data_IF_528798077077
#
_entry.id   IF_528798077077
#
_cell.length_a   1.000
_cell.length_b   1.000
_cell.length_c   1.000
_cell.angle_alpha   90.00
_cell.angle_beta   90.00
_cell.angle_gamma   90.00
#
_symmetry.space_group_name_H-M   'P 1'
#
loop_
_entity.id
_entity.type
_entity.pdbx_description
1 polymer ?
#
# COMPACT_ATOMS: atom_id res chain seq x y z
N UNK A 1 9.19 -13.95 5.74
CA UNK A 1 8.66 -13.36 4.16
C UNK A 1 7.89 -13.85 3.38
N UNK A 2 6.71 -13.25 3.01
CA UNK A 2 5.84 -13.59 1.66
C UNK A 2 5.92 -12.69 0.87
N UNK A 3 5.86 -13.28 -0.10
CA UNK A 3 5.80 -12.15 -1.39
C UNK A 3 4.33 -12.45 -2.00
N UNK A 4 3.43 -11.43 -2.25
CA UNK A 4 2.05 -10.83 -2.49
C UNK A 4 2.46 -10.04 -3.94
N UNK A 5 0.91 -10.27 -4.68
CA UNK A 5 0.73 -8.69 -5.36
C UNK A 5 -0.22 -7.86 -4.70
N UNK A 6 -0.25 -6.75 -5.16
CA UNK A 6 -1.37 -5.36 -5.13
C UNK A 6 -2.56 -5.59 -6.19
N UNK A 7 -3.90 -6.11 -6.07
CA UNK A 7 -4.16 -6.60 -7.30
C UNK A 7 -5.13 -5.23 -8.55
N UNK A 8 -4.98 -4.15 -7.68
CA UNK A 8 -4.86 -2.51 -8.33
C UNK A 8 -4.40 -2.98 -10.08
N UNK A 9 -3.67 -3.80 -10.07
CA UNK A 9 -2.50 -4.03 -11.55
C UNK A 9 -4.35 -4.78 -12.53
N UNK A 10 -4.99 -5.16 -11.68
CA UNK A 10 -6.16 -5.66 -12.73
C UNK A 10 -7.34 -5.98 -12.39
N UNK A 11 -7.82 -4.49 -12.09
CA UNK A 11 -8.96 -3.75 -11.51
C UNK A 11 -10.54 -3.96 -12.87
N UNK A 12 -9.55 -4.30 -13.74
CA UNK A 12 -10.52 -4.71 -14.77
C UNK A 12 -11.05 -5.74 -15.34
N UNK A 13 -10.27 -7.19 -14.31
CA UNK A 13 -10.57 -8.43 -14.49
C UNK A 13 -11.35 -8.74 -13.30
N UNK A 14 -12.32 -10.00 -13.64
CA UNK A 14 -12.98 -10.66 -12.20
C UNK A 14 -11.29 -10.67 -11.24
N UNK A 15 -11.75 -11.04 -9.99
CA UNK A 15 -10.80 -11.43 -8.94
C UNK A 15 -10.64 -12.92 -9.28
N UNK A 16 -11.89 -13.99 -9.66
CA UNK A 16 -11.03 -15.48 -9.69
C UNK A 16 -10.12 -15.50 -10.68
N UNK A 17 -9.73 -14.73 -11.80
CA UNK A 17 -9.05 -14.88 -13.00
C UNK A 17 -7.46 -14.29 -12.18
N UNK A 18 -7.61 -13.37 -11.08
CA UNK A 18 -6.54 -12.64 -10.58
C UNK A 18 -6.04 -13.68 -9.47
N UNK A 19 -6.96 -14.43 -9.08
CA UNK A 19 -6.80 -15.46 -8.02
C UNK A 19 -5.80 -16.37 -8.79
N UNK A 20 -6.59 -16.99 -9.47
CA UNK A 20 -5.97 -18.26 -10.18
C UNK A 20 -4.77 -17.96 -10.98
N UNK A 21 -4.44 -16.29 -11.46
CA UNK A 21 -2.97 -16.18 -11.85
C UNK A 21 -2.14 -16.23 -10.84
N UNK A 22 -2.61 -15.45 -9.25
CA UNK A 22 -1.54 -15.61 -8.36
C UNK A 22 -1.09 -17.03 -7.89
N UNK A 23 -2.28 -17.68 -7.94
CA UNK A 23 -2.01 -19.30 -7.42
C UNK A 23 -1.10 -19.56 -8.40
N UNK A 24 -1.14 -19.95 -9.57
CA UNK A 24 -0.21 -20.32 -10.88
C UNK A 24 0.97 -19.83 -11.20
N UNK A 25 0.65 -18.54 -10.29
CA UNK A 25 2.38 -18.24 -10.56
C UNK A 25 3.16 -17.94 -9.50
N UNK A 26 2.98 -19.06 -8.38
CA UNK A 26 3.54 -19.30 -7.21
C UNK A 26 3.54 -18.23 -6.22
N UNK A 27 2.98 -17.16 -5.96
CA UNK A 27 2.96 -16.04 -5.14
C UNK A 27 2.27 -16.85 -3.99
N UNK A 28 2.92 -16.31 -2.56
CA UNK A 28 2.66 -16.91 -1.38
C UNK A 28 0.98 -16.28 -1.04
N UNK A 29 1.01 -14.70 -1.61
CA UNK A 29 -0.30 -13.68 -0.73
C UNK A 29 -0.74 -13.12 -1.83
N UNK A 30 -1.89 -12.43 -1.30
CA UNK A 30 -2.73 -11.64 -2.58
C UNK A 30 -2.77 -10.61 -1.47
N UNK A 31 -2.97 -8.79 -2.12
CA UNK A 31 -3.51 -7.66 -1.28
C UNK A 31 -5.01 -7.81 -2.25
N UNK A 32 -5.86 -7.35 -1.80
CA UNK A 32 -6.76 -7.06 -2.61
C UNK A 32 -7.49 -5.69 -2.30
N UNK A 33 -7.25 -4.80 -3.72
CA UNK A 33 -8.31 -3.79 -4.31
C UNK A 33 -9.44 -3.80 -3.64
N UNK A 34 -9.53 -3.26 -2.44
CA UNK A 34 -11.70 -2.66 -2.28
C UNK A 34 -11.75 -1.76 -3.41
N UNK A 35 -13.04 -1.51 -3.71
CA UNK A 35 -13.96 -0.78 -4.75
C UNK A 35 -12.99 -1.03 -6.41
N UNK A 36 -12.19 -2.11 -6.47
CA UNK A 36 -11.72 -2.54 -7.79
C UNK A 36 -12.38 -4.08 -7.52
N UNK A 37 -12.21 -5.01 -6.75
CA UNK A 37 -12.81 -6.36 -6.76
C UNK A 37 -14.02 -6.69 -5.72
N UNK A 38 -14.01 -5.67 -4.72
CA UNK A 38 -14.83 -5.83 -3.49
C UNK A 38 -15.72 -4.65 -3.50
N UNK A 39 -16.67 -4.77 -4.21
CA UNK A 39 -17.15 -3.17 -4.01
C UNK A 39 -18.45 -3.17 -2.91
N UNK A 40 -18.59 -4.19 -2.22
CA UNK A 40 -19.73 -3.66 -1.19
C UNK A 40 -19.04 -4.65 0.36
N UNK A 41 -19.09 -4.64 1.18
CA UNK A 41 -18.37 -5.29 2.66
C UNK A 41 -18.78 -6.35 2.88
N UNK A 42 -20.17 -6.89 2.28
CA UNK A 42 -20.69 -8.24 2.12
C UNK A 42 -20.46 -9.01 1.79
N UNK A 43 -19.31 -8.64 0.85
CA UNK A 43 -18.78 -9.61 -0.27
C UNK A 43 -17.30 -9.60 -0.01
N UNK A 44 -16.75 -9.36 1.18
CA UNK A 44 -15.29 -9.90 1.92
C UNK A 44 -15.06 -10.97 2.11
N UNK A 45 -16.42 -11.57 2.68
CA UNK A 45 -16.07 -13.13 2.84
C UNK A 45 -15.88 -13.62 1.80
N UNK A 46 -16.40 -13.61 0.60
CA UNK A 46 -16.28 -14.19 -0.40
C UNK A 46 -15.20 -14.73 -1.11
N UNK A 47 -14.56 -13.24 -1.50
CA UNK A 47 -13.26 -12.51 -1.89
C UNK A 47 -12.01 -13.23 -1.59
N UNK A 48 -12.14 -13.25 0.37
CA UNK A 48 -11.35 -13.62 1.26
C UNK A 48 -11.26 -15.22 1.42
N UNK A 49 -12.09 -15.91 0.96
CA UNK A 49 -12.77 -17.51 1.00
C UNK A 49 -12.08 -18.12 -0.23
N UNK A 50 -12.49 -17.04 -1.43
CA UNK A 50 -12.17 -17.48 -3.04
C UNK A 50 -10.50 -17.51 -2.92
N UNK A 51 -9.57 -16.44 -2.27
CA UNK A 51 -8.18 -16.62 -2.29
C UNK A 51 -7.61 -17.45 -1.64
N UNK A 52 -8.11 -17.64 -0.38
CA UNK A 52 -7.75 -19.08 0.60
C UNK A 52 -7.99 -20.39 -0.07
N UNK A 53 -8.70 -20.63 -0.60
CA UNK A 53 -9.16 -21.97 -1.41
C UNK A 53 -8.18 -22.05 -2.79
N UNK A 54 -7.30 -21.26 -2.83
CA UNK A 54 -6.16 -21.41 -3.67
C UNK A 54 -4.95 -21.26 -3.24
N UNK A 55 -5.03 -21.24 -2.09
CA UNK A 55 -3.64 -20.95 -0.86
C UNK A 55 -3.12 -20.09 -1.10
N UNK A 56 -3.90 -18.81 -1.43
CA UNK A 56 -3.34 -17.84 -1.07
C UNK A 56 -3.40 -17.09 0.12
N UNK A 57 -2.53 -16.60 0.96
CA UNK A 57 -2.44 -16.20 2.30
C UNK A 57 -3.23 -14.28 1.70
N UNK A 58 -4.11 -13.66 2.04
CA UNK A 58 -4.71 -12.93 2.04
C UNK A 58 -3.83 -12.10 3.17
N UNK A 59 -2.87 -11.10 2.66
CA UNK A 59 -2.02 -10.23 3.72
C UNK A 59 -2.70 -8.94 4.05
N UNK A 60 -3.42 -8.42 3.09
CA UNK A 60 -4.52 -7.14 3.31
C UNK A 60 -5.31 -7.09 2.24
N UNK A 61 -6.32 -5.80 3.07
CA UNK A 61 -7.23 -5.28 2.05
C UNK A 61 -7.26 -3.81 1.63
N UNK A 62 -6.85 -2.54 0.39
CA UNK A 62 -6.76 -1.61 0.64
C UNK A 62 -8.31 -1.11 0.00
N UNK A 63 -8.10 -0.32 0.31
CA UNK A 63 -9.41 0.62 0.32
C UNK A 63 -8.95 2.18 -0.21
N UNK A 64 -9.06 2.62 -1.11
CA UNK A 64 -8.65 4.20 -1.74
C UNK A 64 -9.76 4.95 -1.60
N UNK A 65 -9.43 6.39 -0.89
CA UNK A 65 -10.31 7.36 -0.36
C UNK A 65 -9.70 8.23 -0.15
N UNK A 66 -10.09 9.90 -0.17
CA UNK A 66 -10.21 10.60 1.14
C UNK A 66 -10.69 10.79 2.15
N UNK A 67 -9.97 10.14 3.14
CA UNK A 67 -10.65 10.36 4.47
C UNK A 67 -11.10 12.15 5.00
N UNK A 68 -10.41 12.61 4.66
CA UNK A 68 -10.13 13.74 4.92
C UNK A 68 -10.72 15.05 3.73
N UNK A 69 -11.59 14.84 3.03
CA UNK A 69 -12.09 15.25 1.89
C UNK A 69 -12.56 16.79 2.63
N UNK A 70 -12.62 18.05 1.91
CA UNK A 70 -13.12 19.14 2.09
C UNK A 70 -14.97 19.15 2.49
N UNK A 71 -15.59 18.19 1.09
CA UNK A 71 -16.64 17.85 1.38
C UNK A 71 -17.03 16.96 2.63
N UNK A 72 -17.69 17.48 3.75
CA UNK A 72 -18.43 17.30 4.72
C UNK A 72 -19.18 15.77 4.43
N UNK A 73 -19.83 15.78 3.35
CA UNK A 73 -20.93 14.56 3.55
C UNK A 73 -19.94 13.16 2.72
N UNK A 74 -19.38 14.08 1.42
CA UNK A 74 -18.79 12.75 1.10
C UNK A 74 -17.20 12.10 2.26
N UNK A 75 -16.72 12.85 3.02
CA UNK A 75 -16.31 12.77 4.28
C UNK A 75 -16.64 11.41 5.35
N UNK A 76 -18.13 11.99 5.50
CA UNK A 76 -18.93 11.06 6.45
C UNK A 76 -19.48 9.75 5.72
N UNK A 77 -19.72 10.21 4.55
CA UNK A 77 -20.04 8.72 4.09
C UNK A 77 -18.88 7.66 3.60
N UNK A 78 -17.68 8.33 3.08
CA UNK A 78 -16.36 7.54 2.99
C UNK A 78 -16.01 6.60 3.87
N UNK A 79 -16.14 7.46 5.29
CA UNK A 79 -15.56 7.13 6.69
C UNK A 79 -16.93 6.11 7.35
N UNK A 80 -18.05 6.05 6.88
CA UNK A 80 -18.42 5.56 7.37
C UNK A 80 -18.60 3.90 6.82
N UNK A 81 -18.54 3.79 5.28
CA UNK A 81 -18.10 2.73 4.34
C UNK A 81 -16.77 2.35 4.64
N UNK A 82 -15.94 2.99 5.34
CA UNK A 82 -14.82 2.44 5.43
C UNK A 82 -14.71 1.69 7.13
N UNK A 83 -15.37 2.07 7.87
CA UNK A 83 -15.75 1.45 9.41
C UNK A 83 -17.05 0.21 9.05
N UNK A 84 -17.52 -0.16 8.27
CA UNK A 84 -18.55 -1.01 7.60
C UNK A 84 -17.37 -2.15 6.74
N UNK A 85 -16.21 -1.74 5.66
CA UNK A 85 -15.55 -2.52 5.74
C UNK A 85 -14.37 -3.19 6.59
N UNK A 86 -14.04 -2.43 7.48
CA UNK A 86 -13.22 -2.95 8.90
C UNK A 86 -13.89 -3.74 9.71
N UNK A 87 -15.44 -3.45 9.85
CA UNK A 87 -15.71 -4.60 10.60
C UNK A 87 -15.91 -6.16 9.67
N UNK A 88 -16.42 -6.19 8.75
CA UNK A 88 -16.35 -7.26 7.61
C UNK A 88 -15.40 -7.41 7.58
N UNK A 89 -13.37 -7.26 7.20
CA UNK A 89 -12.17 -7.15 6.90
C UNK A 89 -11.65 -8.36 8.09
N UNK A 90 -12.01 -7.26 9.53
CA UNK A 90 -11.83 -8.00 10.55
C UNK A 90 -12.57 -9.27 11.13
N UNK A 91 -13.83 -9.46 10.87
CA UNK A 91 -14.40 -10.64 10.97
C UNK A 91 -14.03 -11.86 9.70
N UNK A 92 -13.64 -11.31 8.45
CA UNK A 92 -13.34 -12.27 7.64
C UNK A 92 -11.86 -13.05 8.20
N UNK A 93 -11.33 -12.64 9.14
CA UNK A 93 -9.76 -12.52 9.66
C UNK A 93 -8.82 -12.41 8.77
N UNK A 94 -8.65 -11.17 8.56
CA UNK A 94 -7.75 -10.49 7.31
C UNK A 94 -6.76 -9.65 8.38
N UNK A 95 -5.60 -9.84 8.17
CA UNK A 95 -5.00 -9.17 9.19
C UNK A 95 -4.18 -7.86 9.19
N UNK A 96 -4.26 -6.71 7.94
CA UNK A 96 -4.19 -5.58 7.95
C UNK A 96 -5.73 -5.10 6.47
N UNK A 97 -6.23 -3.84 7.02
CA UNK A 97 -6.82 -3.01 6.25
C UNK A 97 -6.01 -1.26 5.84
N UNK A 98 -5.72 -1.25 4.86
CA UNK A 98 -5.18 -0.01 4.37
C UNK A 98 -6.21 0.91 3.53
N UNK A 99 -5.64 2.08 4.79
CA UNK A 99 -6.38 3.64 3.85
C UNK A 99 -5.50 4.15 3.81
N UNK A 100 -6.10 5.47 3.32
CA UNK A 100 -5.43 6.56 2.91
C UNK A 100 -6.26 7.79 3.86
N UNK A 101 -4.95 8.73 4.47
CA UNK A 101 -5.22 9.90 5.29
C UNK A 101 -6.00 11.12 4.19
N UNK A 102 -5.99 11.49 3.13
CA UNK A 102 -6.02 12.39 2.27
C UNK A 102 -5.40 13.89 2.60
N UNK A 103 -6.31 14.75 2.45
CA UNK A 103 -6.30 16.07 2.93
C UNK A 103 -7.11 16.83 2.43
N UNK A 104 -7.38 17.94 3.68
CA UNK A 104 -8.88 19.09 3.46
C UNK A 104 -7.81 20.17 3.53
N UNK A 105 -7.44 20.74 2.50
CA UNK A 105 -7.09 21.89 1.90
C UNK A 105 -7.39 22.86 2.37
N UNK A 106 -8.53 23.06 2.85
CA UNK A 106 -9.31 24.16 3.63
C UNK A 106 -8.90 24.67 5.16
N UNK A 107 -7.96 23.34 5.61
CA UNK A 107 -8.06 23.09 6.90
C UNK A 107 -6.70 23.28 7.15
N UNK A 108 -5.64 23.43 8.15
CA UNK A 108 -4.40 23.64 9.10
C UNK A 108 -3.87 21.66 8.86
N UNK A 109 -2.57 21.46 8.60
CA UNK A 109 -2.24 20.53 9.18
C UNK A 109 -2.51 19.51 10.74
N UNK A 110 -2.44 20.58 11.53
CA UNK A 110 -2.55 20.07 12.52
C UNK A 110 -4.42 19.97 12.57
N UNK A 111 -5.11 20.33 11.85
CA UNK A 111 -6.30 19.98 12.25
C UNK A 111 -6.73 18.78 11.23
N UNK A 112 -5.77 18.64 9.97
CA UNK A 112 -5.98 17.50 9.62
C UNK A 112 -5.45 15.86 10.28
N UNK A 113 -4.25 16.34 11.03
CA UNK A 113 -3.78 15.08 11.49
C UNK A 113 -4.65 15.09 12.71
N UNK A 114 -5.41 15.96 13.74
CA UNK A 114 -6.20 15.65 14.65
C UNK A 114 -7.57 14.72 14.42
N UNK A 115 -8.01 15.41 13.19
CA UNK A 115 -9.50 14.90 12.51
C UNK A 115 -8.92 13.56 11.83
N UNK A 116 -7.56 13.53 11.11
CA UNK A 116 -7.44 11.92 10.88
C UNK A 116 -7.10 11.06 12.17
N UNK A 117 -6.69 11.36 12.76
CA UNK A 117 -6.48 10.69 14.27
C UNK A 117 -7.61 10.14 15.41
N UNK A 118 -8.87 11.27 15.09
CA UNK A 118 -10.19 10.64 15.67
C UNK A 118 -10.31 9.73 15.27
N UNK A 119 -10.45 9.98 13.83
CA UNK A 119 -11.11 8.68 12.95
C UNK A 119 -10.55 7.40 12.96
N UNK A 120 -9.35 7.57 13.05
CA UNK A 120 -8.44 6.11 13.30
C UNK A 120 -8.23 5.12 14.70
N UNK A 121 -8.06 6.07 15.18
CA UNK A 121 -8.84 5.56 16.68
C UNK A 121 -10.21 5.72 17.02
N UNK A 122 -11.18 6.01 16.36
CA UNK A 122 -12.30 5.45 16.22
C UNK A 122 -12.56 3.83 15.93
N UNK A 123 -12.00 3.56 14.48
CA UNK A 123 -11.73 2.26 13.98
C UNK A 123 -10.96 1.39 14.66
N UNK A 124 -9.94 1.85 15.42
CA UNK A 124 -9.48 0.88 15.82
C UNK A 124 -10.20 0.34 17.40
N UNK A 125 -11.03 1.40 17.52
CA UNK A 125 -11.81 1.04 18.86
C UNK A 125 -12.88 -0.02 18.37
N UNK A 126 -13.27 0.49 17.57
CA UNK A 126 -14.92 -0.77 16.98
C UNK A 126 -14.33 -1.71 16.63
N UNK A 127 -12.74 -2.11 16.28
CA UNK A 127 -12.31 -3.45 15.70
C UNK A 127 -11.42 -4.53 16.48
N UNK A 128 -11.73 -3.63 17.83
CA UNK A 128 -11.02 -4.28 19.01
C UNK A 128 -11.18 -5.91 19.07
N UNK A 129 -12.08 -6.44 18.81
CA UNK A 129 -11.93 -7.79 18.98
C UNK A 129 -11.14 -9.22 17.82
N UNK A 130 -11.21 -8.51 17.08
CA UNK A 130 -10.74 -8.93 15.16
C UNK A 130 -9.17 -9.02 15.20
N UNK A 131 -8.42 -7.91 16.25
CA UNK A 131 -7.23 -7.31 16.29
C UNK A 131 -6.77 -7.04 15.01
N UNK A 132 -8.00 -6.36 14.14
CA UNK A 132 -7.38 -5.97 12.70
C UNK A 132 -6.47 -4.63 13.00
N UNK A 133 -5.61 -4.94 12.23
CA UNK A 133 -4.17 -3.79 12.05
C UNK A 133 -4.77 -2.67 10.91
N UNK A 134 -4.93 -1.58 11.42
CA UNK A 134 -4.88 -0.14 10.34
C UNK A 134 -3.58 0.03 9.97
N UNK A 135 -3.25 0.01 8.51
CA UNK A 135 -2.03 0.94 8.30
C UNK A 135 -2.53 2.33 6.99
N UNK A 136 -1.59 2.72 6.94
CA UNK A 136 -1.38 4.00 5.91
C UNK A 136 -0.47 3.62 4.86
N UNK A 137 -0.41 3.61 3.70
CA UNK A 137 0.44 4.05 2.62
C UNK A 137 0.78 5.63 2.01
N UNK A 138 2.13 5.59 2.35
CA UNK A 138 2.58 6.86 1.82
C UNK A 138 2.93 7.36 0.63
N UNK A 139 1.62 7.01 -0.32
CA UNK A 139 1.46 7.64 -1.37
C UNK A 139 1.07 9.31 -1.25
N UNK A 140 1.59 10.24 -1.96
CA UNK A 140 1.48 11.26 -1.74
C UNK A 140 -0.15 12.22 -1.81
N UNK A 141 -0.76 11.12 -2.63
CA UNK A 141 -1.98 11.63 -2.77
C UNK A 141 -1.92 12.22 -4.73
N UNK A 142 -2.97 12.53 -5.04
CA UNK A 142 -3.22 12.92 -7.35
C UNK A 142 -3.02 14.27 -6.84
N UNK A 143 -2.42 15.15 -5.86
CA UNK A 143 -2.26 16.22 -5.79
C UNK A 143 -0.66 16.62 -5.03
N UNK A 144 0.05 15.50 -4.42
CA UNK A 144 1.47 15.45 -4.10
C UNK A 144 1.25 16.40 -2.53
N UNK A 145 -0.31 16.06 -1.82
CA UNK A 145 -0.01 16.60 -0.68
C UNK A 145 -1.00 16.11 0.46
N UNK A 146 -0.95 15.06 0.61
CA UNK A 146 -1.56 13.90 1.41
C UNK A 146 -0.70 13.90 2.52
N UNK A 147 -1.71 14.13 3.98
CA UNK A 147 -0.57 13.82 5.11
C UNK A 147 -0.40 11.96 5.11
N UNK A 148 0.89 12.37 6.33
CA UNK A 148 1.57 10.78 6.55
C UNK A 148 2.12 10.06 5.59
N UNK A 149 2.58 11.08 4.59
CA UNK A 149 3.84 10.75 3.36
C UNK A 149 5.14 10.98 3.92
N UNK A 150 5.81 11.36 4.47
CA UNK A 150 6.72 11.23 5.28
C UNK A 150 7.29 10.83 6.05
N UNK A 151 8.64 10.48 6.61
CA UNK A 151 8.73 10.73 8.51
C UNK A 151 8.44 11.40 9.35
N UNK A 152 8.34 12.81 8.95
CA UNK A 152 7.51 13.59 9.67
C UNK A 152 6.31 13.97 9.89
N UNK A 153 5.54 13.18 8.76
CA UNK A 153 3.97 13.15 8.87
C UNK A 153 3.76 11.89 10.07
N UNK A 154 4.39 10.59 9.67
CA UNK A 154 4.08 9.58 10.08
C UNK A 154 4.35 10.13 11.69
N UNK A 155 5.90 10.92 12.61
CA UNK A 155 6.00 11.04 13.54
C UNK A 155 4.68 11.42 14.25
N UNK A 156 3.46 12.90 13.39
CA UNK A 156 2.51 13.20 14.09
C UNK A 156 1.44 12.38 14.49
N UNK A 157 1.41 11.54 13.36
CA UNK A 157 0.44 10.39 13.26
C UNK A 157 0.69 9.38 14.40
N UNK A 158 1.93 9.26 14.68
CA UNK A 158 2.12 8.20 15.91
C UNK A 158 1.86 9.02 17.10
N UNK A 159 2.45 10.10 17.33
CA UNK A 159 2.37 10.42 18.29
C UNK A 159 0.61 10.71 18.89
N UNK A 160 -0.23 10.92 18.09
CA UNK A 160 -1.92 10.86 17.82
C UNK A 160 -2.09 9.34 18.48
N UNK A 161 -1.94 8.50 17.46
CA UNK A 161 -2.23 7.40 17.75
C UNK A 161 -1.61 6.48 17.86
N UNK A 162 -1.60 6.13 19.15
CA UNK A 162 -0.24 5.24 20.10
C UNK A 162 -1.00 3.71 19.72
N UNK A 163 -2.34 3.72 19.32
CA UNK A 163 -2.25 2.06 20.12
C UNK A 163 -1.12 1.59 18.27
N UNK A 164 -0.74 0.24 18.85
CA UNK A 164 0.28 -0.57 18.14
C UNK A 164 -0.23 -1.29 16.85
N UNK A 165 -1.78 -1.60 16.49
CA UNK A 165 -2.19 -1.73 16.03
C UNK A 165 -2.61 -0.59 14.51
N UNK A 166 -1.94 0.39 14.48
CA UNK A 166 -1.82 1.61 13.12
C UNK A 166 -0.52 1.66 12.98
N UNK A 167 -0.36 1.20 11.71
CA UNK A 167 0.90 1.12 11.32
C UNK A 167 1.19 1.61 10.10
N UNK A 168 2.24 1.01 9.07
CA UNK A 168 2.28 1.51 7.49
C UNK A 168 2.46 0.37 6.52
N UNK A 169 1.80 0.67 5.62
CA UNK A 169 2.63 0.33 4.43
C UNK A 169 3.31 1.01 3.74
N UNK A 170 4.53 -0.02 3.83
CA UNK A 170 5.76 1.36 3.41
C UNK A 170 5.99 1.14 2.19
N UNK A 171 5.87 1.94 1.19
CA UNK A 171 6.41 1.79 0.17
C UNK A 171 7.63 3.20 -0.36
N UNK A 172 8.84 2.16 -0.49
CA UNK A 172 9.95 2.96 -0.66
C UNK A 172 10.05 4.21 -2.12
N UNK A 173 9.41 3.61 -2.41
CA UNK A 173 9.21 4.24 -4.40
C UNK A 173 9.00 5.71 -3.97
N UNK A 174 7.48 5.84 -3.23
CA UNK A 174 7.08 7.35 -3.14
C UNK A 174 8.00 8.09 -2.22
N UNK A 175 8.95 7.52 -1.48
CA UNK A 175 9.95 8.00 -0.91
C UNK A 175 11.28 8.92 -1.63
N UNK A 176 11.61 7.59 -2.64
CA UNK A 176 12.33 8.10 -3.94
C UNK A 176 12.34 9.19 -4.84
N UNK A 177 11.01 8.93 -4.54
CA UNK A 177 10.30 10.15 -6.35
C UNK A 177 10.59 11.40 -5.56
N UNK A 178 10.45 11.70 -3.67
CA UNK A 178 10.03 12.93 -3.28
C UNK A 178 11.30 13.32 -2.49
N UNK A 179 12.82 12.18 -2.87
CA UNK A 179 14.00 12.93 -2.17
C UNK A 179 14.32 12.01 -0.61
N UNK A 180 13.31 11.81 -0.52
CA UNK A 180 13.78 10.83 1.34
C UNK A 180 14.08 9.60 0.99
N UNK A 181 15.29 9.51 1.45
CA UNK A 181 16.21 8.09 1.81
C UNK A 181 15.57 6.96 2.18
N UNK A 182 14.53 6.00 1.33
CA UNK A 182 13.97 5.01 1.84
C UNK A 182 14.59 4.45 3.19
N UNK A 183 16.01 3.90 3.21
CA UNK A 183 16.85 3.58 4.33
C UNK A 183 16.88 3.98 6.09
N UNK A 184 16.56 5.68 5.58
CA UNK A 184 16.75 6.23 7.05
C UNK A 184 15.30 6.30 7.57
N UNK A 185 14.11 6.80 6.39
CA UNK A 185 13.16 6.22 6.77
C UNK A 185 12.56 5.63 7.18
N UNK A 186 13.10 4.45 6.77
CA UNK A 186 12.77 2.86 7.88
C UNK A 186 13.17 3.06 8.94
N UNK A 187 14.21 3.29 9.60
CA UNK A 187 15.13 3.43 10.84
C UNK A 187 14.23 4.01 11.63
N UNK A 188 12.95 5.13 11.36
CA UNK A 188 12.47 6.09 11.83
C UNK A 188 10.85 5.08 12.50
N UNK A 189 10.73 4.15 11.59
CA UNK A 189 9.39 3.78 12.12
C UNK A 189 9.56 2.09 11.91
N UNK A 190 10.58 1.48 12.10
CA UNK A 190 11.04 0.17 12.03
C UNK A 190 9.94 -0.89 12.89
N UNK A 191 9.39 -0.24 13.53
CA UNK A 191 8.27 -1.22 14.80
C UNK A 191 6.84 -0.66 14.15
N UNK A 192 6.52 0.24 12.97
CA UNK A 192 5.71 0.35 12.81
C UNK A 192 5.21 0.11 11.27
N UNK A 193 6.33 -0.70 10.90
CA UNK A 193 5.93 -2.03 9.39
C UNK A 193 4.89 -2.51 9.75
N UNK A 194 3.63 -2.72 8.72
CA UNK A 194 2.90 -3.48 8.51
C UNK A 194 3.01 -4.56 7.68
N UNK A 195 2.86 -3.75 6.52
CA UNK A 195 3.43 -4.17 5.20
C UNK A 195 4.60 -3.75 4.64
N UNK A 196 4.72 -4.04 3.47
CA UNK A 196 6.21 -3.60 2.18
C UNK A 196 5.54 -4.05 0.96
N UNK A 197 4.80 -2.43 0.48
CA UNK A 197 5.02 -2.47 -1.18
C UNK A 197 6.06 -2.51 -1.69
N UNK A 198 6.37 -3.70 -2.71
CA UNK A 198 7.77 -3.49 -3.59
C UNK A 198 7.36 -2.91 -5.21
N UNK A 199 7.28 -1.56 -4.84
CA UNK A 199 7.46 -0.46 -6.45
C UNK A 199 8.80 -0.02 -6.46
N UNK A 200 9.36 0.06 -7.37
CA UNK A 200 10.79 1.01 -7.07
C UNK A 200 10.53 2.24 -7.90
N UNK A 201 11.84 3.10 -8.01
CA UNK A 201 11.43 4.42 -9.09
C UNK A 201 12.58 4.72 -10.06
N UNK A 202 12.54 4.69 -10.93
CA UNK A 202 13.49 5.50 -11.73
C UNK A 202 13.44 6.92 -12.14
N UNK A 203 14.82 7.38 -11.62
CA UNK A 203 15.39 8.80 -11.96
C UNK A 203 15.72 9.12 -13.09
N UNK A 204 15.27 10.13 -14.34
CA UNK A 204 15.76 10.79 -15.70
C UNK A 204 16.25 11.79 -14.76
N UNK A 205 17.53 11.87 -14.66
CA UNK A 205 18.56 13.23 -14.07
C UNK A 205 18.74 14.35 -15.06
N UNK A 206 18.50 14.05 -16.67
CA UNK A 206 18.66 14.50 -17.26
C UNK A 206 17.01 15.98 -17.94
N UNK A 207 16.16 15.28 -18.07
CA UNK A 207 14.97 15.57 -17.41
C UNK A 207 14.66 16.42 -16.17
N UNK A 208 15.09 15.69 -15.10
CA UNK A 208 15.18 16.33 -14.08
C UNK A 208 15.51 17.88 -13.68
N UNK A 209 17.08 17.91 -14.57
CA UNK A 209 18.07 19.31 -14.64
C UNK A 209 17.29 19.98 -15.35
N UNK A 210 16.42 19.46 -16.26
CA UNK A 210 15.59 20.40 -16.96
C UNK A 210 14.29 21.16 -17.10
N UNK A 211 13.76 20.81 -15.73
CA UNK A 211 12.06 20.64 -15.53
C UNK A 211 12.11 21.13 -14.09
N UNK A 212 13.05 20.53 -13.24
CA UNK A 212 12.90 20.62 -11.65
C UNK A 212 11.94 19.79 -11.07
N UNK A 213 12.34 19.88 -9.79
CA UNK A 213 11.40 18.53 -9.18
C UNK A 213 9.70 19.40 -9.00
N UNK A 214 9.43 20.32 -9.42
CA UNK A 214 8.32 20.73 -9.50
C UNK A 214 7.54 20.38 -11.29
N UNK A 215 8.45 19.89 -12.23
CA UNK A 215 8.24 19.95 -13.59
C UNK A 215 7.29 18.16 -13.64
N UNK A 216 7.32 17.41 -14.50
CA UNK A 216 7.17 16.15 -14.93
C UNK A 216 7.64 16.08 -15.45
N UNK A 217 7.72 14.57 -15.82
CA UNK A 217 8.26 13.50 -17.01
C UNK A 217 10.12 12.66 -16.18
N UNK A 218 10.07 13.34 -14.69
CA UNK A 218 11.99 13.36 -14.61
C UNK A 218 11.68 11.95 -13.90
N UNK A 219 10.92 11.16 -13.57
CA UNK A 219 10.53 10.12 -12.78
C UNK A 219 9.73 9.10 -13.19
N UNK A 220 9.68 7.76 -13.18
CA UNK A 220 8.43 6.51 -13.19
C UNK A 220 9.19 5.57 -12.35
N UNK A 221 7.52 5.25 -11.74
CA UNK A 221 7.53 3.87 -11.39
C UNK A 221 8.23 2.45 -12.16
N UNK A 222 8.91 1.74 -11.26
CA UNK A 222 9.15 0.35 -12.23
C UNK A 222 8.82 -0.66 -11.17
N UNK A 223 8.98 -1.96 -11.44
CA UNK A 223 9.02 -3.04 -11.00
C UNK A 223 10.23 -3.43 -10.07
N UNK A 224 9.98 -3.93 -9.29
CA UNK A 224 10.95 -4.19 -8.35
C UNK A 224 12.54 -4.46 -8.83
N UNK A 225 13.51 -3.91 -8.58
CA UNK A 225 14.51 -3.99 -9.42
C UNK A 225 15.32 -3.13 -10.95
N UNK A 226 14.52 -2.85 -11.40
CA UNK A 226 14.14 -1.78 -12.18
C UNK A 226 14.33 0.02 -12.10
N UNK A 227 14.33 -0.23 -10.62
CA UNK A 227 14.89 1.48 -10.37
C UNK A 227 16.15 1.46 -9.35
N UNK A 228 15.85 2.40 -8.65
CA UNK A 228 17.24 2.73 -7.99
C UNK A 228 17.11 2.28 -6.55
N UNK A 229 15.67 1.36 -5.81
CA UNK A 229 16.18 0.76 -4.64
C UNK A 229 17.59 -0.23 -4.75
N UNK A 230 18.20 -0.46 -3.88
CA UNK A 230 19.14 -1.65 -4.00
C UNK A 230 18.32 -2.54 -2.38
N UNK A 231 17.47 -3.37 -3.29
CA UNK A 231 16.41 -4.12 -2.46
C UNK A 231 17.05 -5.50 -1.66
N UNK A 232 18.51 -5.81 -2.11
CA UNK A 232 19.31 -6.32 -1.39
C UNK A 232 19.35 -6.27 0.27
N UNK A 233 19.82 -4.78 0.09
CA UNK A 233 20.04 -4.08 1.19
C UNK A 233 19.03 -3.30 2.07
N UNK A 234 17.58 -3.37 0.97
CA UNK A 234 16.45 -3.03 1.85
C UNK A 234 15.95 -4.18 2.52
N UNK A 235 15.74 -4.61 2.01
CA UNK A 235 15.03 -6.45 2.34
C UNK A 235 16.21 -6.66 3.86
N UNK A 236 17.45 -6.58 3.76
CA UNK A 236 18.52 -6.88 4.85
C UNK A 236 18.12 -5.96 5.69
N UNK A 237 18.16 -4.86 5.72
CA UNK A 237 17.60 -3.95 6.74
C UNK A 237 15.87 -3.68 7.29
N UNK A 238 15.35 -4.22 6.68
CA UNK A 238 13.94 -4.89 7.46
C UNK A 238 13.97 -6.15 7.81
N UNK A 239 14.82 -7.01 7.81
CA UNK A 239 14.64 -8.43 8.44
C UNK A 239 15.25 -7.93 10.04
N UNK A 240 16.87 -7.22 9.93
CA UNK A 240 17.32 -7.00 10.83
C UNK A 240 16.28 -6.02 11.54
N UNK A 241 15.11 -5.72 11.61
CA UNK A 241 13.89 -4.91 12.52
C UNK A 241 12.97 -5.96 12.40
N UNK A 242 13.13 -7.02 12.22
CA UNK A 242 12.08 -8.13 12.49
C UNK A 242 11.08 -8.22 11.99
N UNK A 243 11.20 -7.57 10.65
CA UNK A 243 10.04 -7.53 9.48
C UNK A 243 9.75 -8.84 9.37
N UNK A 244 8.91 -10.03 9.70
CA UNK A 244 8.39 -11.22 8.94
C UNK A 244 6.68 -10.62 8.06
N UNK A 245 6.34 -9.49 7.68
CA UNK A 245 5.40 -10.02 7.01
C UNK A 245 5.22 -9.96 5.47
N UNK A 246 4.59 -8.97 4.70
CA UNK A 246 3.77 -9.21 3.53
C UNK A 246 5.19 -8.96 2.97
N UNK A 247 5.61 -8.81 1.71
CA UNK A 247 5.99 -7.71 0.57
C UNK A 247 5.25 -7.88 -0.47
N UNK A 248 4.35 -7.23 -0.86
CA UNK A 248 3.28 -6.96 -2.37
C UNK A 248 3.95 -5.86 -3.09
N UNK A 249 4.21 -6.67 -4.07
CA UNK A 249 4.79 -5.77 -5.37
C UNK A 249 3.35 -5.10 -5.70
N UNK A 250 3.60 -4.25 -6.29
CA UNK A 250 2.64 -2.90 -6.85
C UNK A 250 2.98 -2.70 -8.26
N UNK A 251 2.40 -3.30 -9.08
CA UNK A 251 3.09 -2.86 -10.87
C UNK A 251 2.29 -1.92 -11.34
N UNK A 252 3.29 -0.55 -11.30
CA UNK A 252 3.12 0.37 -11.45
C UNK A 252 3.91 1.01 -12.66
N UNK A 253 4.66 0.04 -13.78
CA UNK A 253 5.55 -0.14 -14.67
C UNK A 253 5.08 0.19 -16.02
N UNK A 254 5.47 1.08 -17.00
CA UNK A 254 4.42 1.96 -17.64
C UNK A 254 4.88 0.55 -19.17
N UNK A 255 6.38 0.08 -18.75
CA UNK A 255 7.00 -0.76 -19.92
C UNK A 255 6.32 -2.15 -20.16
N UNK A 256 6.14 -2.28 -18.76
CA UNK A 256 4.66 -3.70 -18.68
C UNK A 256 3.26 -3.44 -18.85
N UNK A 257 3.03 -2.20 -19.65
CA UNK A 257 1.44 -2.41 -19.97
C UNK A 257 0.76 -1.82 -19.02
N UNK A 258 1.28 -1.18 -17.66
CA UNK A 258 0.42 -0.09 -16.46
C UNK A 258 0.80 1.03 -17.35
N UNK A 259 -0.81 1.79 -16.92
CA UNK A 259 -1.83 1.48 -17.12
C UNK A 259 -2.74 0.57 -17.86
N UNK A 260 -2.21 0.29 -19.16
CA UNK A 260 -3.22 -0.25 -20.35
C UNK A 260 -3.60 -1.51 -20.26
N UNK A 261 -4.02 -1.71 -21.20
CA UNK A 261 -4.78 -3.20 -21.12
C UNK A 261 -4.12 -4.45 -21.46
N UNK A 262 -3.15 -4.32 -21.60
CA UNK A 262 -2.06 -5.43 -21.94
C UNK A 262 -2.27 -6.30 -21.28
N UNK A 263 -2.71 -7.36 -20.75
CA UNK A 263 -2.93 -8.37 -19.93
C UNK A 263 -1.82 -9.06 -19.56
N UNK A 264 -1.42 -9.52 -20.75
CA UNK A 264 0.01 -10.53 -20.76
C UNK A 264 0.88 -9.77 -20.33
N UNK A 265 1.41 -8.75 -20.64
CA UNK A 265 2.44 -7.61 -20.26
C UNK A 265 2.66 -7.02 -19.03
N UNK A 266 1.37 -7.32 -18.32
CA UNK A 266 0.91 -6.81 -17.10
C UNK A 266 1.16 -8.33 -16.04
N UNK A 267 1.02 -9.37 -16.42
CA UNK A 267 1.28 -10.84 -16.19
C UNK A 267 2.75 -10.87 -16.09
N UNK A 268 3.08 -10.69 -16.99
CA UNK A 268 4.98 -11.24 -17.44
C UNK A 268 5.27 -9.75 -16.57
N UNK A 269 4.85 -8.53 -15.80
CA UNK A 269 5.62 -7.84 -14.95
C UNK A 269 5.08 -8.30 -13.71
N UNK A 270 4.10 -8.89 -13.01
CA UNK A 270 4.32 -9.63 -11.67
C UNK A 270 5.14 -10.75 -11.67
N UNK A 271 5.25 -11.70 -12.45
CA UNK A 271 5.96 -12.68 -12.77
C UNK A 271 7.44 -12.07 -12.31
N UNK A 272 8.14 -10.87 -13.09
CA UNK A 272 8.98 -10.32 -13.02
C UNK A 272 9.97 -10.14 -11.94
N UNK A 273 8.67 -9.11 -11.25
CA UNK A 273 8.82 -8.68 -9.55
C UNK A 273 8.61 -10.05 -9.13
N UNK A 274 8.09 -10.88 -8.84
CA UNK A 274 8.13 -12.00 -8.39
C UNK A 274 9.54 -13.01 -8.14
N UNK A 275 9.94 -13.36 -9.41
CA UNK A 275 11.20 -14.27 -9.32
C UNK A 275 12.59 -13.33 -8.86
N UNK A 276 12.56 -11.89 -9.06
CA UNK A 276 13.34 -11.01 -8.71
C UNK A 276 13.37 -10.89 -7.14
N UNK A 277 12.45 -10.89 -6.88
CA UNK A 277 12.16 -10.87 -5.28
C UNK A 277 12.41 -12.24 -4.60
N UNK A 278 12.34 -13.17 -4.81
CA UNK A 278 12.57 -14.79 -4.52
C UNK A 278 14.06 -14.75 -4.57
N UNK A 279 14.67 -13.92 -5.60
CA UNK A 279 16.03 -14.57 -6.06
C UNK A 279 16.93 -13.51 -4.90
N UNK A 280 16.56 -12.26 -4.50
CA UNK A 280 17.09 -11.14 -3.63
C UNK A 280 16.71 -12.35 -1.98
N UNK A 281 15.44 -12.69 -1.52
CA UNK A 281 15.39 -13.27 -0.24
C UNK A 281 16.03 -14.71 -0.49
N UNK A 282 16.49 -15.45 -1.40
CA UNK A 282 17.01 -16.11 -1.33
C UNK A 282 18.75 -16.40 -0.91
N UNK A 283 19.15 -14.47 -1.45
CA UNK A 283 20.04 -14.26 -1.39
C UNK A 283 20.85 -13.69 0.34
N UNK A 284 19.82 -13.48 0.74
CA UNK A 284 19.27 -12.88 1.90
C UNK A 284 19.43 -13.86 3.86
#
# INVERSE_FOLDING_TARGET
VKIGFYTSTFNDRPLEEVVDFAASAGFDAIEIDVGGHIKTPERVEDAVSLARSRGLFVSSLTYFGNQLDADRDRRRELRARTAEFAEAIGGAGVPIFVIFPGRDDTASDEANYDDFADFANGLIAGTQKSGLTFAIENWPGPKDNFIGTTPKGWQELFRRITDRRFGLEFDPSHLIRIGVDPYWAMETVKDRIAILHAKDTAIDREALQAVGYHGKGWWQYKLPGLGLLDWPRFLRQARGHGFDGTISIEHEDAAYGWPGKDLAARKAGERLGLDYLKNVLNGL
#
